data_IF_245498111056
#
_entry.id   IF_245498111056
#
_cell.length_a   1.000
_cell.length_b   1.000
_cell.length_c   1.000
_cell.angle_alpha   90.00
_cell.angle_beta   90.00
_cell.angle_gamma   90.00
#
_symmetry.space_group_name_H-M   'P 1'
#
loop_
_entity.id
_entity.type
_entity.pdbx_description
1 polymer ?
#
# COMPACT_ATOMS: atom_id res chain seq x y z
N UNK A 1 0.34 0.61 -0.74
CA UNK A 1 -1.18 0.86 0.59
C UNK A 1 -2.30 0.97 -0.13
N UNK A 2 -2.30 1.75 -0.99
CA UNK A 2 -3.63 2.18 -2.27
C UNK A 2 -4.27 0.85 -2.85
N UNK A 3 -3.28 0.07 -3.47
CA UNK A 3 -3.71 -1.34 -3.83
C UNK A 3 -4.69 -2.10 -2.61
N UNK A 4 -3.60 -2.33 -1.69
CA UNK A 4 -4.08 -2.79 -0.43
C UNK A 4 -5.50 -2.71 -0.22
N UNK A 5 -6.02 -1.37 -0.11
CA UNK A 5 -7.16 -0.79 0.60
C UNK A 5 -8.37 -0.85 -0.48
N UNK A 6 -7.93 -0.57 -2.04
CA UNK A 6 -8.98 -0.88 -2.98
C UNK A 6 -9.18 -2.49 -3.14
N UNK A 7 -8.17 -3.52 -2.79
CA UNK A 7 -8.36 -5.00 -3.32
C UNK A 7 -9.33 -5.54 -1.64
N UNK A 8 -9.11 -4.52 -0.87
CA UNK A 8 -9.81 -4.94 0.69
C UNK A 8 -11.44 -4.56 0.26
N UNK A 9 -11.94 -3.88 -0.72
CA UNK A 9 -12.95 -3.46 -1.14
C UNK A 9 -13.41 -4.46 -1.80
N UNK A 10 -14.75 -4.59 -1.38
CA UNK A 10 -15.49 -6.66 -2.19
C UNK A 10 -16.01 -5.70 -3.48
N UNK A 11 -15.43 -5.13 -4.28
CA UNK A 11 -15.68 -4.93 -5.47
C UNK A 11 -15.11 -5.69 -6.81
N UNK A 12 -15.85 -6.01 -8.03
CA UNK A 12 -14.89 -6.38 -9.17
C UNK A 12 -13.86 -5.80 -9.20
N UNK A 13 -13.05 -6.85 -10.22
CA UNK A 13 -11.56 -6.35 -10.49
C UNK A 13 -11.33 -5.02 -11.50
N UNK A 14 -12.55 -5.16 -12.52
CA UNK A 14 -12.74 -4.17 -13.28
C UNK A 14 -12.76 -2.74 -12.98
N UNK A 15 -13.68 -2.77 -11.51
CA UNK A 15 -14.04 -1.55 -11.05
C UNK A 15 -12.82 -1.38 -10.71
N UNK A 16 -12.20 -2.28 -9.42
CA UNK A 16 -10.63 -1.86 -9.11
C UNK A 16 -9.87 -0.91 -9.73
N UNK A 17 -9.75 -1.71 -10.76
CA UNK A 17 -8.47 -0.66 -11.95
C UNK A 17 -8.82 0.13 -12.56
N UNK A 18 -9.88 0.99 -12.39
CA UNK A 18 -10.19 2.62 -12.73
C UNK A 18 -10.80 2.49 -11.26
N UNK A 19 -10.91 2.95 -10.57
CA UNK A 19 -10.79 2.94 -8.66
C UNK A 19 -9.44 3.07 -8.43
N UNK A 20 -8.30 2.22 -8.86
CA UNK A 20 -7.10 2.61 -8.31
C UNK A 20 -6.15 4.05 -8.55
N UNK A 21 -6.49 4.40 -9.82
CA UNK A 21 -5.33 5.36 -10.27
C UNK A 21 -6.35 6.55 -10.10
N UNK A 22 -7.63 6.31 -9.25
CA UNK A 22 -8.21 7.58 -9.17
C UNK A 22 -7.77 8.68 -7.75
N UNK A 23 -7.60 6.90 -6.58
CA UNK A 23 -7.16 7.22 -5.35
C UNK A 23 -5.53 7.48 -5.38
N UNK A 24 -5.06 6.57 -5.82
CA UNK A 24 -3.53 7.05 -6.27
C UNK A 24 -3.18 8.53 -6.12
N UNK A 25 -3.94 8.99 -7.52
CA UNK A 25 -3.71 10.58 -8.04
C UNK A 25 -3.96 11.68 -6.58
N UNK A 26 -5.67 11.22 -5.68
CA UNK A 26 -5.77 11.73 -4.50
C UNK A 26 -4.63 11.94 -3.81
N UNK A 27 -3.92 10.80 -3.72
CA UNK A 27 -2.61 10.84 -2.66
C UNK A 27 -1.98 11.76 -3.01
N UNK A 28 -1.40 11.32 -4.01
CA UNK A 28 -0.35 12.52 -5.00
C UNK A 28 -0.63 13.84 -4.64
N UNK A 29 -1.77 14.30 -4.91
CA UNK A 29 -2.67 15.59 -5.15
C UNK A 29 -2.38 16.30 -3.61
N UNK A 30 -3.10 15.38 -2.57
CA UNK A 30 -2.50 15.50 -1.18
C UNK A 30 -1.41 16.03 -0.26
N UNK A 31 -0.36 15.29 -0.97
CA UNK A 31 1.18 15.13 -0.01
C UNK A 31 2.07 16.21 -0.85
N UNK A 32 1.50 16.89 -2.33
CA UNK A 32 2.03 17.33 -3.19
C UNK A 32 3.46 16.81 -3.81
N UNK A 33 3.55 15.64 -4.27
CA UNK A 33 4.45 14.62 -4.79
C UNK A 33 3.84 14.01 -6.02
N UNK A 34 5.06 15.12 -7.28
CA UNK A 34 4.63 14.33 -8.56
C UNK A 34 4.66 13.07 -9.00
N UNK A 35 3.79 12.56 -9.93
CA UNK A 35 3.85 11.12 -10.06
C UNK A 35 5.34 10.34 -10.10
N UNK A 36 5.66 11.24 -10.92
CA UNK A 36 7.19 11.14 -11.67
C UNK A 36 8.27 10.73 -10.78
N UNK A 37 8.35 11.44 -9.52
CA UNK A 37 8.77 11.08 -8.05
C UNK A 37 8.88 10.01 -7.40
N UNK A 38 7.37 9.41 -7.26
CA UNK A 38 6.96 8.26 -6.78
C UNK A 38 7.08 7.02 -7.68
N UNK A 39 6.87 7.19 -9.44
CA UNK A 39 7.72 5.90 -9.96
C UNK A 39 9.16 5.78 -9.94
N UNK A 40 10.14 7.13 -10.20
CA UNK A 40 11.22 6.37 -9.88
C UNK A 40 11.79 6.19 -8.21
N UNK A 41 11.44 6.63 -7.44
CA UNK A 41 11.43 5.97 -6.15
C UNK A 41 11.43 4.25 -5.97
N UNK A 42 9.99 3.90 -6.55
CA UNK A 42 9.59 2.74 -6.79
C UNK A 42 10.23 1.95 -7.39
N UNK A 43 10.47 2.55 -8.36
CA UNK A 43 11.85 1.69 -9.19
C UNK A 43 12.97 1.60 -8.85
N UNK A 44 13.55 2.63 -7.90
CA UNK A 44 14.76 2.79 -7.28
C UNK A 44 15.02 1.57 -6.17
N UNK A 45 13.76 0.98 -5.76
CA UNK A 45 13.54 -0.22 -5.12
C UNK A 45 13.78 -0.97 -5.55
N UNK A 46 12.58 -1.50 -6.43
CA UNK A 46 12.45 -2.59 -7.22
C UNK A 46 13.38 -3.13 -7.87
N UNK A 47 14.86 -2.72 -8.05
CA UNK A 47 16.27 -3.08 -8.75
C UNK A 47 16.80 -3.97 -7.83
N UNK A 48 16.53 -3.68 -6.76
CA UNK A 48 17.29 -4.95 -5.67
C UNK A 48 15.81 -5.79 -5.12
N UNK A 49 15.70 -6.55 -5.92
CA UNK A 49 14.90 -8.32 -5.13
C UNK A 49 15.00 -8.70 -3.18
N UNK A 50 16.59 -8.31 -3.69
CA UNK A 50 16.28 -8.64 -1.72
C UNK A 50 16.34 -8.08 -1.31
N UNK A 51 17.03 -6.19 -1.55
CA UNK A 51 16.16 -5.22 -0.30
C UNK A 51 14.79 -4.96 -0.73
N UNK A 52 13.73 -5.66 -1.49
CA UNK A 52 12.62 -5.32 -1.49
C UNK A 52 11.87 -6.42 -0.83
N UNK A 53 12.51 -7.41 -0.76
CA UNK A 53 11.86 -9.03 0.27
C UNK A 53 11.90 -8.29 1.50
N UNK A 54 12.89 -7.94 1.52
CA UNK A 54 13.15 -7.63 3.34
C UNK A 54 12.32 -6.15 3.84
N UNK A 55 12.15 -5.49 2.91
CA UNK A 55 11.28 -4.41 3.10
C UNK A 55 9.86 -4.45 3.68
N UNK A 56 9.71 -5.61 2.36
CA UNK A 56 8.11 -6.03 2.27
C UNK A 56 7.91 -6.92 3.58
N UNK A 57 9.15 -8.08 4.00
CA UNK A 57 8.61 -9.02 5.55
C UNK A 57 8.68 -7.93 6.24
N UNK A 58 9.86 -6.97 6.61
CA UNK A 58 9.42 -5.90 8.26
C UNK A 58 8.59 -5.29 7.85
N UNK A 59 7.46 -5.11 6.48
CA UNK A 59 6.02 -4.22 6.58
C UNK A 59 5.14 -5.25 7.20
N UNK A 60 5.57 -6.55 6.98
CA UNK A 60 4.07 -7.91 7.14
C UNK A 60 4.52 -7.99 8.66
N UNK A 61 5.33 -7.83 9.28
CA UNK A 61 5.66 -8.38 10.19
C UNK A 61 4.79 -7.07 11.52
N UNK A 62 5.34 -5.78 10.89
CA UNK A 62 4.70 -4.71 11.53
C UNK A 62 3.27 -4.53 11.56
N UNK A 63 2.88 -4.72 10.42
CA UNK A 63 0.98 -4.99 10.36
C UNK A 63 0.61 -6.23 11.26
N UNK A 64 1.36 -7.43 10.94
CA UNK A 64 0.95 -8.19 12.19
C UNK A 64 0.87 -8.14 13.59
N UNK A 65 1.44 -7.63 13.97
CA UNK A 65 1.64 -6.90 14.92
C UNK A 65 0.83 -6.13 15.23
N UNK A 66 0.27 -5.04 14.62
CA UNK A 66 -0.53 -3.93 14.60
C UNK A 66 -2.47 -4.79 14.50
N UNK A 67 -2.23 -5.82 14.03
CA UNK A 67 -3.82 -6.39 13.60
C UNK A 67 -3.76 -7.37 15.08
N UNK A 68 -2.23 -7.74 15.99
CA UNK A 68 -3.07 -8.49 17.14
C UNK A 68 -3.13 -7.65 18.18
N UNK A 69 -2.89 -6.27 18.22
CA UNK A 69 -2.82 -5.23 19.33
C UNK A 69 -4.43 -4.94 18.93
N UNK A 70 -4.75 -4.72 17.39
CA UNK A 70 -6.15 -3.99 17.55
C UNK A 70 -7.24 -5.58 17.65
N UNK A 71 -7.04 -6.53 17.28
CA UNK A 71 -7.97 -7.42 18.04
C UNK A 71 -7.70 -7.52 19.35
N UNK A 72 -6.95 -7.72 20.16
CA UNK A 72 -6.80 -7.53 21.69
C UNK A 72 -7.65 -6.84 22.49
N UNK A 73 -7.64 -5.13 21.67
CA UNK A 73 -8.53 -3.89 22.30
C UNK A 73 -9.87 -3.67 21.74
N UNK A 74 -10.38 -5.12 20.90
CA UNK A 74 -11.70 -5.34 20.53
C UNK A 74 -12.34 -6.49 21.41
N UNK A 75 -11.88 -6.92 22.48
CA UNK A 75 -12.31 -7.46 23.61
C UNK A 75 -12.66 -6.91 24.45
N UNK A 76 -14.13 -7.23 24.95
CA UNK A 76 -14.67 -6.39 26.41
C UNK A 76 -13.86 -6.58 27.81
#
# INVERSE_FOLDING_TARGET
>A
MTEGFVQSLSIPYDSSKILYPILERRIFEKYGIPDSVYIKSLEFYLRDAAKMEYLYERAIDSLSVKEKEAQQNQQP
#
